data_IF_338204530719
#
_entry.id   IF_338204530719
#
_cell.length_a   1.000
_cell.length_b   1.000
_cell.length_c   1.000
_cell.angle_alpha   90.00
_cell.angle_beta   90.00
_cell.angle_gamma   90.00
#
_symmetry.space_group_name_H-M   'P 1'
#
loop_
_entity.id
_entity.type
_entity.pdbx_description
1 polymer ?
#
# COMPACT_ATOMS: atom_id res chain seq x y z
N UNK A 1 -5.46 -0.12 16.26
CA UNK A 1 -4.10 -0.39 16.43
C UNK A 1 -3.69 -0.43 17.67
N UNK A 2 -2.07 -1.44 17.78
CA UNK A 2 -1.80 -1.45 19.06
C UNK A 2 -0.86 -0.80 19.19
N UNK A 3 0.17 -0.79 19.88
CA UNK A 3 1.74 -0.52 20.44
C UNK A 3 2.72 -0.96 21.47
N UNK A 4 2.48 -2.45 21.09
CA UNK A 4 3.10 -3.29 22.05
C UNK A 4 5.01 -2.93 21.87
N UNK A 5 5.39 -2.31 20.99
CA UNK A 5 6.65 -1.52 21.28
C UNK A 5 6.80 -0.04 21.74
N UNK A 6 5.82 0.42 22.36
CA UNK A 6 6.24 1.78 22.67
C UNK A 6 6.18 2.81 21.32
N UNK A 7 5.96 2.41 20.42
CA UNK A 7 7.27 3.29 19.09
C UNK A 7 6.06 4.19 18.46
N UNK A 8 4.68 4.22 19.12
CA UNK A 8 3.53 5.55 18.42
C UNK A 8 4.28 7.06 17.91
N UNK A 9 5.36 6.95 18.35
CA UNK A 9 5.90 8.44 17.70
C UNK A 9 6.50 7.68 16.74
N UNK A 10 7.46 6.86 16.12
CA UNK A 10 7.71 6.49 15.07
C UNK A 10 6.95 6.63 14.11
N UNK A 11 5.58 5.88 13.99
CA UNK A 11 4.25 6.18 12.74
C UNK A 11 4.11 7.59 12.38
N UNK A 12 4.78 8.59 12.97
CA UNK A 12 4.22 10.41 13.26
C UNK A 12 5.35 10.74 12.31
N UNK A 13 6.37 10.16 11.61
CA UNK A 13 7.92 10.86 10.74
C UNK A 13 7.06 11.15 9.64
N UNK A 14 6.64 10.09 8.92
CA UNK A 14 5.84 10.15 7.50
C UNK A 14 4.69 11.87 7.75
N UNK A 15 4.27 11.80 8.39
CA UNK A 15 3.03 12.59 8.99
C UNK A 15 3.98 14.15 8.94
N UNK A 16 4.58 14.28 9.63
CA UNK A 16 5.94 15.29 9.66
C UNK A 16 6.74 16.20 8.70
N UNK A 17 6.80 14.72 7.69
CA UNK A 17 7.30 15.41 6.30
C UNK A 17 6.07 15.84 5.42
N UNK A 18 5.22 15.40 5.61
CA UNK A 18 3.84 16.04 5.11
C UNK A 18 3.06 17.21 5.27
N UNK A 19 3.30 17.27 6.16
CA UNK A 19 3.09 18.76 7.40
C UNK A 19 4.15 19.80 6.67
N UNK A 20 5.49 19.36 6.54
CA UNK A 20 6.46 20.14 6.32
C UNK A 20 6.59 20.58 4.66
N UNK A 21 5.97 19.25 3.87
CA UNK A 21 5.52 19.45 2.45
C UNK A 21 4.15 20.82 2.42
N UNK A 22 3.26 21.05 3.86
CA UNK A 22 2.26 22.37 2.89
C UNK A 22 0.88 21.25 2.57
N UNK A 23 0.88 19.82 3.14
CA UNK A 23 -0.37 19.18 2.84
C UNK A 23 -1.54 19.79 3.35
N UNK A 24 -2.32 19.88 2.36
CA UNK A 24 -3.84 20.60 2.18
C UNK A 24 -4.50 19.90 3.49
N UNK A 25 -4.94 18.39 3.01
CA UNK A 25 -5.45 17.68 3.37
C UNK A 25 -5.41 16.63 4.24
N UNK A 26 -5.65 16.26 5.60
CA UNK A 26 -5.67 15.18 6.37
C UNK A 26 -6.13 14.18 6.84
N UNK A 27 -6.51 12.87 6.21
CA UNK A 27 -7.37 11.91 6.42
C UNK A 27 -7.04 11.13 7.91
N UNK A 28 -8.02 11.13 8.69
CA UNK A 28 -7.76 10.06 9.96
C UNK A 28 -8.29 8.88 9.36
N UNK A 29 -7.57 7.44 9.54
CA UNK A 29 -7.77 6.34 9.48
C UNK A 29 -8.44 5.57 10.11
N UNK A 30 -9.59 4.67 9.64
CA UNK A 30 -10.45 3.83 10.72
C UNK A 30 -9.90 3.51 12.27
N UNK A 31 -8.39 3.31 12.72
CA UNK A 31 -8.18 2.66 13.74
C UNK A 31 -8.21 3.25 15.04
N UNK A 32 -8.16 2.37 16.02
CA UNK A 32 -8.41 2.86 17.53
C UNK A 32 -6.72 2.97 17.60
N UNK A 33 -6.28 4.20 18.05
CA UNK A 33 -4.95 4.39 18.70
C UNK A 33 -4.84 3.91 20.57
N UNK A 34 -4.79 2.67 19.89
CA UNK A 34 -5.01 1.61 21.44
C UNK A 34 -3.96 2.11 22.86
N UNK A 35 -4.35 2.91 24.18
CA UNK A 35 -4.20 2.88 25.15
C UNK A 35 -3.16 4.43 24.79
N UNK A 36 -3.00 4.47 23.91
CA UNK A 36 -2.07 6.12 23.49
C UNK A 36 -2.47 7.35 23.89
N UNK A 37 -4.14 7.38 24.32
CA UNK A 37 -4.77 8.55 24.57
C UNK A 37 -5.61 8.03 25.77
N UNK A 38 -6.57 9.08 26.17
CA UNK A 38 -6.97 9.22 27.34
C UNK A 38 -8.68 8.48 26.45
N UNK A 39 -9.24 7.88 25.52
CA UNK A 39 -9.97 7.42 25.01
C UNK A 39 -9.63 6.09 24.17
N UNK A 40 -9.79 5.18 24.33
CA UNK A 40 -9.89 3.76 23.04
C UNK A 40 -10.69 3.75 22.08
N UNK A 41 -11.46 5.54 21.44
CA UNK A 41 -11.95 5.56 19.92
C UNK A 41 -11.24 5.47 18.91
N UNK A 42 -11.88 5.17 17.73
CA UNK A 42 -11.17 5.50 16.24
C UNK A 42 -11.16 7.10 15.95
N UNK A 43 -9.85 7.20 15.26
CA UNK A 43 -8.70 8.55 15.12
C UNK A 43 -9.75 9.84 15.49
N UNK A 44 -10.82 9.39 14.03
CA UNK A 44 -11.84 10.91 13.45
C UNK A 44 -12.64 10.84 14.72
N UNK A 45 -12.93 10.11 15.80
CA UNK A 45 -13.75 10.74 17.35
C UNK A 45 -12.20 10.96 18.07
N UNK A 46 -11.46 11.20 18.56
CA UNK A 46 -10.44 11.14 18.93
C UNK A 46 -9.68 12.32 19.10
N UNK A 47 -10.36 12.94 20.23
CA UNK A 47 -9.91 14.75 20.38
C UNK A 47 -8.19 14.95 20.31
N UNK A 48 -7.97 14.21 21.45
CA UNK A 48 -6.62 13.87 21.78
C UNK A 48 -5.58 13.98 20.49
N UNK A 49 -6.03 13.08 19.32
CA UNK A 49 -5.20 12.99 18.04
C UNK A 49 -5.58 14.30 17.33
N UNK A 50 -7.36 14.58 17.38
CA UNK A 50 -7.58 15.52 15.94
C UNK A 50 -7.12 16.83 16.42
N UNK A 51 -7.39 17.05 17.65
CA UNK A 51 -6.89 18.50 18.50
C UNK A 51 -5.83 18.62 19.07
N UNK A 52 -5.47 17.93 19.71
CA UNK A 52 -4.12 17.67 20.46
C UNK A 52 -3.10 17.52 20.09
N UNK A 53 -2.77 17.10 18.68
CA UNK A 53 -2.08 16.21 18.11
C UNK A 53 -1.67 17.20 16.80
N UNK A 54 -2.95 17.12 16.04
CA UNK A 54 -2.53 17.86 14.85
C UNK A 54 -3.05 19.23 15.09
N UNK A 55 -3.80 20.07 15.61
CA UNK A 55 -4.18 21.44 15.88
C UNK A 55 -3.24 22.15 16.75
N UNK A 56 -2.90 21.27 17.89
CA UNK A 56 -2.05 21.93 18.81
C UNK A 56 -0.52 21.79 18.28
N UNK A 57 -0.37 20.67 18.83
CA UNK A 57 1.07 20.31 18.69
C UNK A 57 1.79 20.69 17.40
N UNK A 58 1.38 20.31 16.45
CA UNK A 58 1.66 20.61 14.56
C UNK A 58 1.46 21.85 14.29
N UNK A 59 0.14 22.66 15.09
CA UNK A 59 -0.12 23.76 14.21
C UNK A 59 -1.31 23.33 13.12
N UNK A 60 -1.79 22.61 12.87
CA UNK A 60 -1.90 21.63 11.42
C UNK A 60 -3.22 22.25 11.20
N UNK A 61 -3.34 23.65 9.90
CA UNK A 61 -4.36 24.66 9.75
C UNK A 61 -5.06 23.84 8.28
N UNK A 62 -4.96 22.87 7.65
CA UNK A 62 -5.56 22.59 7.01
C UNK A 62 -7.11 21.43 6.97
N UNK A 63 -7.41 21.34 6.27
CA UNK A 63 -8.70 20.02 6.47
C UNK A 63 -8.23 19.32 7.02
N UNK A 64 -9.23 18.80 7.99
CA UNK A 64 -9.38 17.33 8.27
C UNK A 64 -10.74 16.41 8.08
N UNK A 65 -10.47 15.31 7.00
CA UNK A 65 -11.59 15.17 6.88
C UNK A 65 -11.25 13.65 7.41
N UNK A 66 -12.76 12.96 7.73
CA UNK A 66 -13.03 11.26 7.92
C UNK A 66 -12.63 10.78 6.54
N UNK A 67 -12.24 9.34 6.84
CA UNK A 67 -12.16 8.31 6.08
C UNK A 67 -13.69 8.14 6.18
N UNK A 68 -14.29 7.29 4.53
CA UNK A 68 -15.74 6.98 4.39
C UNK A 68 -16.44 6.13 5.74
N UNK A 69 -17.38 6.01 5.53
CA UNK A 69 -18.68 5.12 6.63
C UNK A 69 -18.18 5.39 8.23
N UNK A 70 -17.90 6.55 8.47
CA UNK A 70 -17.76 6.47 9.70
C UNK A 70 -19.02 6.57 11.00
N UNK A 71 -20.14 7.55 10.09
CA UNK A 71 -21.50 8.16 10.52
C UNK A 71 -22.27 6.75 10.40
N UNK A 72 -23.15 6.48 8.87
CA UNK A 72 -23.83 5.90 8.78
C UNK A 72 -23.55 4.45 8.36
N UNK A 73 -24.25 3.54 8.57
CA UNK A 73 -24.31 2.20 7.86
C UNK A 73 -24.48 2.22 6.25
N UNK A 74 -23.62 1.35 5.67
CA UNK A 74 -23.81 1.36 4.52
C UNK A 74 -24.69 0.20 3.65
N UNK A 75 -25.72 0.77 3.39
CA UNK A 75 -26.96 -0.72 3.02
C UNK A 75 -27.16 -1.21 1.62
N UNK A 76 -26.45 -2.05 1.44
CA UNK A 76 -26.82 -2.64 -0.01
C UNK A 76 -28.17 -3.62 0.13
N UNK A 77 -28.48 -4.49 -0.76
CA UNK A 77 -29.23 -5.55 -1.18
C UNK A 77 -28.40 -7.12 -1.04
N UNK A 78 -28.90 -7.27 0.60
CA UNK A 78 -28.72 -8.87 1.11
C UNK A 78 -27.28 -8.38 2.32
N UNK A 79 -26.85 -7.26 2.06
CA UNK A 79 -25.96 -6.85 2.85
C UNK A 79 -25.51 -5.39 3.35
N UNK A 80 -25.46 -5.30 4.62
CA UNK A 80 -25.33 -4.22 5.94
C UNK A 80 -23.95 -4.38 6.17
N UNK A 81 -23.42 -2.78 5.72
CA UNK A 81 -21.90 -2.53 6.15
C UNK A 81 -21.91 -1.68 7.14
N UNK A 82 -21.30 -2.54 8.31
CA UNK A 82 -21.90 -1.48 9.91
C UNK A 82 -21.15 -0.27 9.90
N UNK A 83 -21.38 1.09 10.09
CA UNK A 83 -20.85 2.10 10.23
C UNK A 83 -19.12 1.96 10.69
N UNK A 84 -17.76 2.32 10.50
CA UNK A 84 -16.64 2.08 11.13
C UNK A 84 -16.58 2.69 12.38
N UNK A 85 -17.11 2.58 13.61
CA UNK A 85 -17.67 3.82 14.92
C UNK A 85 -17.14 3.21 15.57
N UNK A 86 -15.84 2.69 15.67
CA UNK A 86 -14.73 1.78 16.51
C UNK A 86 -14.84 2.69 17.77
N UNK A 87 -15.38 1.98 18.79
CA UNK A 87 -14.91 2.90 20.32
C UNK A 87 -16.41 3.27 20.36
N UNK A 88 -17.33 3.79 19.40
CA UNK A 88 -18.34 4.38 19.66
C UNK A 88 -19.79 3.79 19.09
N UNK A 89 -19.73 2.69 19.21
CA UNK A 89 -20.54 1.74 18.28
C UNK A 89 -22.20 2.30 19.31
N UNK A 90 -21.85 2.01 20.28
CA UNK A 90 -23.09 2.82 20.89
C UNK A 90 -23.96 4.10 20.72
N UNK A 91 -23.18 5.10 19.95
CA UNK A 91 -23.28 6.33 19.75
C UNK A 91 -24.65 6.16 18.73
N UNK A 92 -26.00 6.70 18.39
CA UNK A 92 -25.88 7.12 17.18
C UNK A 92 -25.68 7.91 16.29
N UNK A 93 -26.10 8.42 15.57
CA UNK A 93 -25.45 9.11 14.26
C UNK A 93 -25.20 10.55 13.82
N UNK A 94 -26.20 11.25 14.99
CA UNK A 94 -26.05 12.23 15.34
C UNK A 94 -25.13 12.66 16.29
N UNK A 95 -25.05 11.69 17.62
CA UNK A 95 -23.91 11.67 18.56
C UNK A 95 -22.95 11.26 18.25
N UNK A 96 -22.25 10.75 16.99
CA UNK A 96 -20.97 9.92 16.02
C UNK A 96 -20.35 11.57 15.62
N UNK A 97 -21.69 12.42 14.77
CA UNK A 97 -21.08 13.69 13.93
C UNK A 97 -20.90 14.62 15.17
N UNK A 98 -21.35 14.48 16.03
CA UNK A 98 -21.43 15.59 17.05
C UNK A 98 -19.55 15.07 17.68
N UNK A 99 -19.47 13.96 18.01
CA UNK A 99 -18.16 13.39 19.03
C UNK A 99 -17.45 14.18 17.80
N UNK A 100 -17.00 13.81 16.51
CA UNK A 100 -16.09 13.97 15.20
C UNK A 100 -16.19 15.51 15.62
N UNK A 101 -17.15 16.25 15.03
CA UNK A 101 -16.84 17.74 15.10
C UNK A 101 -16.30 18.27 16.34
N UNK A 102 -16.36 18.03 17.37
CA UNK A 102 -16.25 17.82 18.79
C UNK A 102 -14.35 17.39 18.87
N UNK A 103 -14.04 16.49 18.16
CA UNK A 103 -12.71 16.44 18.19
C UNK A 103 -11.99 16.94 17.54
N UNK A 104 -12.44 17.64 16.42
CA UNK A 104 -11.98 18.55 15.38
C UNK A 104 -11.66 18.56 13.74
N UNK A 105 -13.01 17.78 13.70
CA UNK A 105 -13.22 16.85 12.29
C UNK A 105 -13.50 18.46 11.38
N UNK A 106 -13.27 18.98 10.19
CA UNK A 106 -13.41 19.69 9.41
C UNK A 106 -14.67 19.42 8.08
N UNK A 107 -14.65 18.03 7.70
CA UNK A 107 -15.11 17.41 7.07
C UNK A 107 -15.69 15.89 6.88
N UNK A 108 -16.81 15.24 6.45
CA UNK A 108 -17.12 13.83 6.63
C UNK A 108 -16.54 13.21 5.16
N UNK A 109 -15.92 12.25 4.87
CA UNK A 109 -15.76 11.32 3.50
C UNK A 109 -17.24 9.92 3.49
N UNK A 110 -17.78 10.56 2.58
CA UNK A 110 -18.46 9.49 1.75
C UNK A 110 -19.51 9.09 2.41
N UNK A 111 -19.99 10.69 3.27
CA UNK A 111 -21.53 10.88 4.13
C UNK A 111 -22.35 11.87 3.42
N UNK A 112 -23.56 11.10 3.14
CA UNK A 112 -24.44 12.00 2.29
C UNK A 112 -25.51 12.79 3.44
N UNK A 113 -25.54 12.63 4.56
CA UNK A 113 -26.60 13.29 5.52
C UNK A 113 -26.28 14.12 6.47
N UNK A 114 -26.02 15.71 5.44
CA UNK A 114 -25.69 16.91 5.78
C UNK A 114 -26.80 17.55 6.89
N UNK A 115 -28.04 16.82 7.35
CA UNK A 115 -29.13 17.17 8.13
C UNK A 115 -28.56 16.86 9.43
N UNK A 116 -27.91 15.92 9.56
CA UNK A 116 -27.41 15.11 11.07
C UNK A 116 -26.56 16.84 11.59
N UNK A 117 -25.89 17.61 10.54
CA UNK A 117 -25.07 19.04 11.37
C UNK A 117 -25.95 19.72 11.63
N UNK A 118 -26.95 20.22 10.22
CA UNK A 118 -27.81 20.97 10.86
C UNK A 118 -28.45 20.88 11.97
N UNK A 119 -29.27 19.50 12.36
CA UNK A 119 -29.89 19.30 13.77
C UNK A 119 -28.83 19.79 14.73
N UNK A 120 -27.80 19.43 14.58
CA UNK A 120 -26.87 19.74 15.77
C UNK A 120 -26.92 21.58 16.46
N UNK A 121 -26.51 21.59 14.91
CA UNK A 121 -26.71 23.45 15.32
C UNK A 121 -27.87 24.09 15.93
N UNK A 122 -29.09 23.66 14.81
CA UNK A 122 -30.38 24.23 15.65
C UNK A 122 -31.01 23.45 16.71
N UNK A 123 -30.30 22.47 17.48
CA UNK A 123 -30.02 21.86 18.94
C UNK A 123 -29.61 23.20 19.83
N UNK A 124 -28.63 23.44 19.44
CA UNK A 124 -27.59 24.25 20.26
C UNK A 124 -26.31 22.97 20.39
N UNK A 125 -26.50 22.02 20.13
CA UNK A 125 -25.29 20.95 20.54
C UNK A 125 -24.20 21.33 19.79
N UNK A 126 -24.26 22.47 18.87
CA UNK A 126 -22.77 22.87 18.25
C UNK A 126 -23.38 24.14 18.27
N UNK A 127 -22.14 25.37 17.99
CA UNK A 127 -22.18 26.57 17.73
C UNK A 127 -22.32 26.79 16.07
N UNK A 128 -23.01 27.61 15.47
CA UNK A 128 -22.70 28.09 14.42
C UNK A 128 -20.93 28.20 13.79
N UNK A 129 -20.26 29.08 15.08
CA UNK A 129 -18.94 29.33 14.73
C UNK A 129 -17.73 28.52 14.85
N UNK A 130 -18.42 27.12 15.23
CA UNK A 130 -18.01 25.90 15.35
C UNK A 130 -17.89 25.41 13.98
N UNK A 131 -19.03 25.57 12.91
CA UNK A 131 -19.23 25.23 12.21
C UNK A 131 -18.10 26.40 10.77
N UNK A 132 -18.04 27.58 10.95
CA UNK A 132 -17.67 28.40 10.34
C UNK A 132 -16.41 28.45 10.08
N UNK A 133 -15.19 27.38 11.13
CA UNK A 133 -13.85 27.17 11.34
C UNK A 133 -13.71 25.98 10.14
N UNK A 134 -14.56 25.20 10.06
CA UNK A 134 -14.58 24.22 9.40
C UNK A 134 -14.60 24.58 7.89
N UNK A 135 -15.72 25.26 7.48
CA UNK A 135 -16.18 26.14 6.09
C UNK A 135 -15.36 26.79 6.02
N UNK A 136 -14.54 28.06 6.65
CA UNK A 136 -13.27 28.67 6.20
C UNK A 136 -11.93 28.30 5.50
N UNK A 137 -11.88 26.94 5.94
CA UNK A 137 -10.35 25.69 5.88
C UNK A 137 -10.89 25.15 4.25
N UNK A 138 -12.25 25.06 4.14
CA UNK A 138 -12.93 24.20 2.88
C UNK A 138 -12.74 25.15 1.76
N UNK A 139 -13.11 26.77 2.41
CA UNK A 139 -13.50 27.65 1.02
C UNK A 139 -11.86 27.75 0.72
N UNK A 140 -11.08 28.26 1.52
CA UNK A 140 -9.67 28.60 1.63
C UNK A 140 -8.92 27.89 0.62
N UNK A 141 -9.00 26.41 0.65
CA UNK A 141 -8.79 25.61 -0.53
C UNK A 141 -9.29 25.28 -2.21
N UNK A 142 -10.58 25.97 -1.57
CA UNK A 142 -11.43 26.28 -3.44
C UNK A 142 -10.81 27.50 -3.45
N UNK A 143 -10.23 28.59 -3.19
CA UNK A 143 -9.75 29.72 -3.71
C UNK A 143 -8.14 29.68 -3.84
N UNK A 144 -7.66 28.91 -3.21
CA UNK A 144 -6.19 28.49 -3.72
C UNK A 144 -6.10 27.53 -4.96
N UNK A 145 -6.69 26.74 -4.89
CA UNK A 145 -7.22 26.24 -6.45
C UNK A 145 -7.58 26.82 -7.85
N UNK A 146 -8.09 28.21 -7.36
CA UNK A 146 -8.72 29.11 -8.42
C UNK A 146 -10.38 28.69 -9.17
N UNK A 147 -10.74 27.96 -7.69
CA UNK A 147 -12.02 26.71 -8.94
C UNK A 147 -13.20 28.37 -8.52
N UNK A 148 -12.93 29.67 -7.89
CA UNK A 148 -13.79 30.29 -7.88
C UNK A 148 -13.68 31.46 -9.54
N UNK A 149 -12.39 31.48 -10.12
CA UNK A 149 -11.95 31.97 -11.47
C UNK A 149 -11.98 31.34 -12.50
N UNK A 150 -12.18 29.77 -12.24
CA UNK A 150 -11.78 29.03 -13.66
C UNK A 150 -12.41 27.26 -12.95
N UNK A 151 -13.36 27.25 -12.69
CA UNK A 151 -14.29 26.15 -11.88
C UNK A 151 -13.69 24.73 -13.00
N UNK A 152 -13.37 24.91 -14.11
CA UNK A 152 -13.86 23.77 -15.05
C UNK A 152 -12.74 23.44 -15.44
N UNK A 153 -12.46 22.37 -16.18
CA UNK A 153 -11.23 21.58 -17.09
C UNK A 153 -11.60 21.73 -18.61
N UNK A 154 -10.35 21.54 -19.57
CA UNK A 154 -10.93 21.35 -20.96
C UNK A 154 -10.69 19.62 -21.51
N UNK A 155 -11.99 19.22 -21.57
CA UNK A 155 -12.14 17.91 -21.42
C UNK A 155 -11.58 17.70 -23.11
N UNK A 156 -11.22 18.43 -23.65
CA UNK A 156 -10.48 17.76 -24.97
C UNK A 156 -9.27 18.11 -25.22
N UNK A 157 -8.65 18.12 -23.84
CA UNK A 157 -6.99 17.94 -23.75
C UNK A 157 -6.70 16.74 -23.32
N UNK A 158 -8.02 15.86 -22.84
CA UNK A 158 -7.65 14.80 -22.25
C UNK A 158 -7.08 13.31 -22.30
N UNK A 159 -7.44 13.83 -24.31
CA UNK A 159 -6.52 12.54 -24.56
C UNK A 159 -5.16 12.62 -25.38
N UNK A 160 -4.90 14.05 -25.05
CA UNK A 160 -3.64 14.33 -25.28
C UNK A 160 -2.59 14.51 -24.04
N UNK A 161 -3.32 14.55 -22.77
CA UNK A 161 -2.50 14.39 -21.29
C UNK A 161 -2.85 12.67 -20.85
N UNK A 162 -3.84 12.38 -20.85
CA UNK A 162 -3.77 10.89 -20.36
C UNK A 162 -3.17 9.77 -20.98
N UNK A 163 -1.98 9.30 -20.56
CA UNK A 163 -1.22 8.13 -21.27
C UNK A 163 -0.65 8.39 -22.25
N UNK A 164 0.07 9.83 -22.40
CA UNK A 164 0.68 10.39 -23.18
C UNK A 164 2.24 9.47 -23.38
N UNK A 165 3.16 9.51 -24.18
CA UNK A 165 4.21 9.00 -24.49
C UNK A 165 5.65 9.33 -23.11
N UNK A 166 5.58 10.46 -22.72
CA UNK A 166 6.23 11.01 -21.87
C UNK A 166 6.00 10.19 -20.83
N UNK A 167 4.90 10.46 -20.57
CA UNK A 167 4.37 10.01 -18.92
C UNK A 167 4.83 8.52 -18.97
N UNK A 168 4.22 7.40 -19.81
CA UNK A 168 4.79 6.20 -20.21
C UNK A 168 6.03 5.82 -20.04
N UNK A 169 6.99 6.72 -20.62
CA UNK A 169 8.46 6.29 -20.63
C UNK A 169 9.24 7.08 -18.63
N UNK A 170 8.53 7.71 -18.36
CA UNK A 170 8.43 7.89 -17.21
C UNK A 170 8.23 7.00 -16.38
N UNK A 171 7.04 6.16 -16.68
CA UNK A 171 6.38 5.44 -16.23
C UNK A 171 7.25 3.78 -16.06
N UNK A 172 7.52 3.52 -17.56
CA UNK A 172 8.76 2.80 -18.14
C UNK A 172 10.19 2.57 -16.83
N UNK A 173 10.73 3.65 -16.90
CA UNK A 173 12.03 4.15 -16.34
C UNK A 173 11.59 3.90 -14.42
N UNK A 174 11.00 4.47 -14.28
CA UNK A 174 10.55 4.12 -12.16
C UNK A 174 10.24 2.69 -12.52
N UNK A 175 9.57 1.84 -13.72
CA UNK A 175 9.27 0.33 -13.01
C UNK A 175 10.67 -0.63 -12.97
N UNK A 176 11.60 -0.22 -13.78
CA UNK A 176 13.31 -0.94 -14.59
C UNK A 176 13.68 -0.54 -12.88
N UNK A 177 13.61 0.77 -12.29
CA UNK A 177 14.60 1.25 -11.32
C UNK A 177 14.05 0.90 -9.90
N UNK A 178 13.15 0.75 -9.64
CA UNK A 178 12.07 -0.24 -8.71
C UNK A 178 12.65 -1.69 -8.70
N UNK A 179 13.23 -2.19 -9.43
CA UNK A 179 13.77 -3.50 -9.50
C UNK A 179 14.61 -3.93 -8.47
N UNK A 180 14.52 -4.55 -7.75
CA UNK A 180 15.40 -4.85 -6.59
C UNK A 180 16.12 -6.29 -6.97
N UNK A 181 17.68 -6.44 -7.39
CA UNK A 181 18.39 -7.43 -6.95
C UNK A 181 18.21 -8.23 -6.13
N UNK A 182 17.79 -9.60 -5.62
CA UNK A 182 17.83 -9.87 -4.04
C UNK A 182 18.82 -10.93 -3.82
N UNK A 183 19.19 -11.94 -5.28
CA UNK A 183 20.47 -13.02 -5.55
C UNK A 183 20.36 -13.21 -6.53
N UNK A 184 22.33 -13.23 -7.08
CA UNK A 184 22.75 -13.35 -8.71
C UNK A 184 23.39 -14.50 -8.19
N UNK A 185 23.45 -15.71 -8.32
CA UNK A 185 24.68 -16.48 -7.91
C UNK A 185 25.65 -16.92 -9.12
N UNK A 186 26.73 -16.98 -9.63
CA UNK A 186 27.74 -17.14 -9.93
C UNK A 186 27.55 -16.09 -11.37
N UNK A 187 27.29 -14.89 -11.16
CA UNK A 187 26.75 -13.86 -11.41
C UNK A 187 26.16 -14.02 -13.31
N UNK A 188 25.13 -14.80 -12.95
CA UNK A 188 24.53 -15.25 -14.25
C UNK A 188 23.44 -14.20 -14.72
N UNK A 189 23.01 -13.40 -13.96
CA UNK A 189 22.41 -11.53 -14.56
C UNK A 189 23.95 -11.01 -14.58
N UNK A 190 23.76 -9.95 -15.55
CA UNK A 190 22.90 -9.77 -16.85
C UNK A 190 22.54 -11.10 -17.90
N UNK A 191 21.74 -11.34 -18.15
CA UNK A 191 21.68 -12.52 -19.27
C UNK A 191 22.07 -11.66 -20.69
N UNK A 192 22.56 -12.30 -21.64
CA UNK A 192 23.04 -12.13 -22.88
C UNK A 192 22.81 -13.33 -24.08
N UNK A 193 22.91 -12.57 -25.24
CA UNK A 193 22.81 -13.28 -26.38
C UNK A 193 20.74 -13.63 -26.78
N UNK A 194 20.69 -15.06 -27.00
CA UNK A 194 18.99 -15.48 -27.39
C UNK A 194 19.29 -16.97 -26.60
N UNK A 195 19.32 -17.40 -25.49
CA UNK A 195 18.93 -18.42 -24.47
C UNK A 195 17.57 -19.21 -24.76
N UNK A 196 17.57 -20.13 -24.90
CA UNK A 196 16.09 -21.14 -25.07
C UNK A 196 15.91 -20.42 -23.58
N UNK A 197 14.38 -19.95 -23.18
CA UNK A 197 14.20 -19.96 -21.94
C UNK A 197 12.69 -20.45 -22.20
N UNK A 198 12.48 -20.98 -20.90
CA UNK A 198 10.91 -21.38 -20.75
C UNK A 198 10.59 -20.22 -19.48
N UNK A 199 9.56 -19.90 -19.70
CA UNK A 199 8.59 -18.62 -18.80
C UNK A 199 7.05 -19.11 -18.27
N UNK A 200 7.26 -18.41 -17.02
CA UNK A 200 5.78 -18.97 -16.33
C UNK A 200 5.35 -17.43 -15.64
N UNK A 201 4.04 -17.35 -15.23
CA UNK A 201 3.77 -15.74 -15.44
C UNK A 201 4.07 -14.79 -15.99
N UNK A 202 4.55 -14.97 -17.33
CA UNK A 202 5.19 -13.85 -17.82
C UNK A 202 4.36 -13.97 -19.36
N UNK A 203 4.25 -12.65 -20.39
CA UNK A 203 4.01 -12.74 -21.40
C UNK A 203 5.15 -13.61 -22.15
N UNK A 204 4.37 -14.63 -23.08
CA UNK A 204 5.69 -15.56 -24.19
C UNK A 204 6.07 -14.47 -25.36
N UNK A 205 4.93 -13.52 -25.98
CA UNK A 205 5.43 -12.71 -26.68
C UNK A 205 6.41 -11.37 -26.75
N UNK A 206 6.22 -11.23 -25.14
CA UNK A 206 6.99 -10.14 -25.03
C UNK A 206 8.35 -10.93 -24.67
N UNK A 207 8.94 -12.19 -23.75
CA UNK A 207 9.45 -12.92 -23.69
C UNK A 207 10.40 -13.37 -25.34
N UNK A 208 9.71 -13.52 -25.93
CA UNK A 208 10.34 -13.79 -27.15
C UNK A 208 11.15 -13.08 -28.16
N UNK A 209 10.86 -11.60 -27.61
CA UNK A 209 11.98 -10.15 -27.80
C UNK A 209 13.12 -10.12 -27.50
N UNK A 210 13.59 -10.89 -26.72
CA UNK A 210 14.87 -11.53 -25.57
C UNK A 210 15.40 -12.54 -25.81
N UNK A 211 14.68 -14.05 -25.86
CA UNK A 211 15.44 -14.79 -25.82
C UNK A 211 14.42 -16.02 -26.69
N UNK A 212 14.58 -17.15 -27.22
CA UNK A 212 13.80 -18.59 -27.70
C UNK A 212 13.40 -18.66 -26.72
N UNK A 213 11.80 -18.92 -26.95
CA UNK A 213 10.97 -19.41 -25.87
C UNK A 213 10.37 -20.87 -26.01
N UNK A 214 10.49 -21.87 -25.26
CA UNK A 214 10.66 -22.98 -25.65
C UNK A 214 9.29 -23.63 -24.48
N UNK A 215 8.26 -24.50 -24.79
CA UNK A 215 7.16 -25.05 -23.92
C UNK A 215 7.52 -26.01 -23.18
N UNK A 216 8.68 -26.83 -22.60
CA UNK A 216 9.50 -27.49 -21.58
C UNK A 216 10.28 -27.11 -20.71
N UNK A 217 10.18 -27.00 -19.16
CA UNK A 217 11.33 -26.82 -18.68
C UNK A 217 12.81 -27.12 -19.04
N UNK A 218 12.74 -28.48 -19.50
CA UNK A 218 14.05 -29.67 -19.86
C UNK A 218 14.50 -29.28 -20.81
N UNK A 219 13.89 -28.28 -22.26
CA UNK A 219 14.52 -27.79 -23.38
C UNK A 219 15.29 -26.26 -23.20
N UNK A 220 14.88 -25.59 -21.73
CA UNK A 220 15.10 -24.37 -21.47
C UNK A 220 16.89 -24.72 -21.29
N UNK A 221 17.21 -23.24 -21.72
CA UNK A 221 19.01 -23.11 -21.17
C UNK A 221 18.72 -22.80 -19.66
N UNK A 222 17.44 -21.46 -19.13
CA UNK A 222 17.30 -21.56 -18.13
C UNK A 222 15.48 -21.14 -17.62
N UNK A 223 14.85 -21.00 -16.64
CA UNK A 223 13.20 -21.04 -16.88
C UNK A 223 13.56 -19.40 -15.95
N UNK A 224 12.75 -18.51 -15.98
CA UNK A 224 12.14 -17.19 -15.90
C UNK A 224 10.63 -16.95 -15.41
N UNK A 225 10.32 -17.55 -13.79
CA UNK A 225 9.15 -17.40 -13.45
C UNK A 225 9.07 -16.12 -12.67
N UNK A 226 7.69 -16.07 -12.84
CA UNK A 226 7.35 -14.63 -12.12
C UNK A 226 6.24 -15.03 -10.97
N UNK A 227 6.47 -15.18 -9.85
CA UNK A 227 5.49 -15.23 -8.43
C UNK A 227 4.76 -13.90 -8.27
N UNK A 228 3.54 -14.26 -7.95
CA UNK A 228 2.61 -13.26 -6.56
C UNK A 228 3.48 -13.64 -5.76
N UNK A 229 3.17 -12.80 -4.33
CA UNK A 229 3.72 -12.71 -3.11
C UNK A 229 2.35 -13.65 -2.62
N UNK A 230 2.63 -15.09 -1.81
CA UNK A 230 1.21 -15.86 -1.45
C UNK A 230 0.56 -15.00 -0.84
N UNK A 231 -0.61 -14.62 -0.26
CA UNK A 231 -1.95 -14.63 0.59
C UNK A 231 -3.20 -15.72 0.98
N UNK A 232 -3.84 -15.57 2.11
CA UNK A 232 -5.01 -16.71 2.17
C UNK A 232 -6.26 -15.72 2.05
N UNK A 233 -7.23 -16.19 2.07
CA UNK A 233 -8.35 -15.38 2.60
C UNK A 233 -8.65 -15.75 3.85
N UNK A 234 -8.79 -14.28 4.59
CA UNK A 234 -9.48 -14.50 5.49
C UNK A 234 -11.37 -15.22 5.46
N UNK A 235 -11.11 -15.94 7.14
CA UNK A 235 -12.51 -16.68 6.73
C UNK A 235 -13.32 -15.46 7.50
N UNK A 236 -14.18 -14.57 6.64
CA UNK A 236 -15.12 -13.71 7.06
C UNK A 236 -16.87 -13.93 5.98
N UNK A 237 -17.52 -13.29 6.47
CA UNK A 237 -18.86 -13.40 5.93
C UNK A 237 -18.51 -12.21 4.70
N UNK A 238 -17.41 -11.19 5.18
CA UNK A 238 -17.41 -9.88 4.16
C UNK A 238 -16.71 -10.22 3.20
N UNK A 239 -17.39 -10.56 1.66
CA UNK A 239 -17.00 -10.73 0.84
C UNK A 239 -16.22 -9.86 0.00
N UNK A 240 -15.97 -8.85 0.33
CA UNK A 240 -15.28 -7.37 0.14
C UNK A 240 -13.56 -7.84 0.66
N UNK A 241 -13.41 -8.56 2.01
CA UNK A 241 -12.38 -8.55 3.02
C UNK A 241 -11.69 -9.62 2.57
N UNK A 242 -12.58 -11.12 1.65
CA UNK A 242 -11.87 -11.86 0.98
C UNK A 242 -11.03 -11.79 0.40
N UNK A 243 -10.98 -10.41 -0.66
CA UNK A 243 -10.34 -10.51 -1.66
C UNK A 243 -9.05 -9.40 -1.55
N UNK A 244 -8.98 -8.95 0.22
CA UNK A 244 -7.71 -8.65 0.50
C UNK A 244 -6.86 -9.74 0.75
N UNK A 245 -5.38 -8.80 0.37
CA UNK A 245 -4.22 -10.05 0.69
C UNK A 245 -3.69 -10.02 2.20
N UNK A 246 -4.33 -11.11 2.64
CA UNK A 246 -4.22 -11.69 4.26
C UNK A 246 -3.07 -12.88 4.06
N UNK A 247 -3.22 -13.68 5.56
CA UNK A 247 -2.39 -14.50 6.16
C UNK A 247 -1.28 -14.67 6.24
N UNK A 248 -0.49 -16.25 6.01
CA UNK A 248 0.51 -15.90 6.09
C UNK A 248 1.46 -15.94 4.80
N UNK A 249 3.02 -15.44 4.68
CA UNK A 249 3.57 -15.15 3.48
C UNK A 249 4.38 -16.18 2.92
N UNK A 250 3.95 -16.95 3.39
CA UNK A 250 5.13 -18.29 2.69
C UNK A 250 3.97 -19.47 1.72
N UNK A 251 4.57 -19.63 0.65
CA UNK A 251 4.04 -20.47 -0.23
C UNK A 251 3.76 -22.10 0.90
N UNK A 252 2.68 -22.61 0.31
CA UNK A 252 2.17 -23.68 0.95
C UNK A 252 1.33 -24.88 -0.31
N UNK A 253 1.63 -26.47 0.45
CA UNK A 253 1.54 -27.32 -0.29
C UNK A 253 2.20 -27.77 -1.90
N UNK A 254 1.32 -28.05 -2.62
CA UNK A 254 1.61 -27.85 -3.68
C UNK A 254 2.09 -26.94 -4.53
N UNK A 255 1.37 -26.08 -4.24
CA UNK A 255 2.26 -24.24 -4.81
C UNK A 255 3.07 -24.23 -5.22
N UNK A 256 4.12 -24.68 -3.62
CA UNK A 256 5.26 -24.35 -2.89
C UNK A 256 5.86 -26.03 -3.57
N UNK A 257 5.34 -26.88 -3.55
CA UNK A 257 5.92 -27.90 -4.42
C UNK A 257 6.30 -27.84 -6.04
N UNK A 258 5.27 -27.43 -6.72
CA UNK A 258 5.83 -27.12 -8.03
C UNK A 258 6.78 -26.47 -8.51
N UNK A 259 6.72 -24.70 -7.64
CA UNK A 259 7.82 -23.94 -7.73
C UNK A 259 9.20 -24.80 -7.69
N UNK A 260 9.52 -25.05 -6.53
CA UNK A 260 10.43 -26.03 -5.89
C UNK A 260 11.30 -27.28 -6.81
N UNK A 261 9.99 -27.73 -7.13
CA UNK A 261 10.28 -28.64 -8.55
C UNK A 261 11.05 -28.32 -9.74
N UNK A 262 10.12 -26.85 -10.18
CA UNK A 262 10.76 -26.46 -11.54
C UNK A 262 12.23 -25.85 -11.14
N UNK A 263 12.57 -25.07 -10.00
CA UNK A 263 13.54 -24.58 -9.63
C UNK A 263 14.96 -25.52 -9.49
N UNK A 264 14.95 -27.12 -9.77
CA UNK A 264 15.34 -27.79 -9.55
C UNK A 264 15.78 -29.03 -10.89
N UNK A 265 14.88 -28.75 -11.91
CA UNK A 265 14.55 -28.97 -12.84
C UNK A 265 15.77 -28.43 -13.92
N UNK A 266 15.60 -26.73 -13.94
CA UNK A 266 16.39 -25.82 -14.61
C UNK A 266 16.68 -24.77 -14.01
N UNK A 267 17.98 -24.26 -14.13
CA UNK A 267 18.14 -22.81 -13.59
C UNK A 267 17.17 -22.34 -14.07
N UNK A 268 17.12 -21.08 -12.64
CA UNK A 268 15.84 -20.40 -12.50
C UNK A 268 15.73 -19.07 -11.96
N UNK A 269 15.45 -18.35 -12.90
CA UNK A 269 14.98 -17.24 -12.06
C UNK A 269 14.35 -16.83 -11.83
N UNK A 270 13.91 -16.13 -10.51
CA UNK A 270 12.92 -15.91 -9.81
C UNK A 270 12.58 -14.51 -9.85
N UNK A 271 11.57 -14.31 -10.37
CA UNK A 271 10.61 -12.54 -10.03
C UNK A 271 9.78 -12.56 -9.15
N UNK A 272 9.85 -12.25 -7.80
CA UNK A 272 8.43 -11.96 -7.10
C UNK A 272 7.78 -10.30 -7.25
N UNK A 273 6.59 -10.65 -7.13
CA UNK A 273 5.77 -9.27 -7.19
C UNK A 273 5.60 -9.27 -5.78
N UNK A 274 6.35 -7.96 -5.06
CA UNK A 274 6.02 -7.80 -3.03
C UNK A 274 5.03 -6.63 -3.05
N UNK A 275 3.55 -7.02 -3.01
CA UNK A 275 2.97 -6.05 -2.43
C UNK A 275 2.67 -6.25 -1.10
N UNK A 276 3.57 -7.15 -0.38
CA UNK A 276 3.64 -7.56 1.26
C UNK A 276 4.90 -8.34 1.04
N UNK A 277 5.54 -8.06 2.23
CA UNK A 277 6.21 -8.96 2.78
C UNK A 277 5.98 -10.58 2.22
N UNK A 278 7.36 -11.56 1.88
CA UNK A 278 7.11 -12.83 1.08
C UNK A 278 8.38 -13.82 2.30
N UNK A 279 8.03 -14.92 2.50
CA UNK A 279 8.59 -15.33 3.48
C UNK A 279 9.21 -16.66 2.60
N UNK A 280 10.48 -16.98 1.85
CA UNK A 280 10.29 -17.73 0.71
C UNK A 280 12.27 -18.09 0.64
N UNK A 281 12.88 -18.49 1.84
CA UNK A 281 13.61 -19.17 1.86
C UNK A 281 14.65 -20.10 1.21
N UNK A 282 13.71 -20.72 1.04
CA UNK A 282 13.87 -22.13 -0.03
C UNK A 282 13.46 -21.67 -1.41
N UNK A 283 12.79 -21.03 -1.96
CA UNK A 283 13.09 -20.21 -3.15
C UNK A 283 13.97 -19.46 -3.50
N UNK A 284 14.58 -18.92 -2.93
CA UNK A 284 15.74 -18.11 -2.35
C UNK A 284 16.94 -19.11 -2.38
N UNK A 285 16.89 -19.68 -1.73
CA UNK A 285 18.21 -20.73 -1.93
C UNK A 285 17.98 -21.81 -3.21
N UNK A 286 17.26 -21.99 -3.77
CA UNK A 286 17.02 -22.88 -5.08
C UNK A 286 17.20 -22.10 -6.36
N UNK A 287 16.73 -21.38 -6.49
CA UNK A 287 16.49 -20.07 -7.33
C UNK A 287 18.56 -19.38 -7.71
N UNK A 288 18.69 -19.46 -9.46
CA UNK A 288 20.09 -18.90 -9.66
C UNK A 288 20.80 -17.71 -9.50
N UNK A 289 19.05 -16.72 -9.85
CA UNK A 289 18.81 -15.55 -9.42
C UNK A 289 17.61 -14.91 -9.10
N UNK A 290 17.41 -13.91 -8.20
CA UNK A 290 15.91 -13.86 -7.51
C UNK A 290 15.65 -12.27 -7.48
N UNK A 291 14.76 -11.89 -7.78
CA UNK A 291 14.77 -10.12 -7.64
C UNK A 291 13.20 -9.90 -7.39
N UNK A 292 12.60 -9.04 -6.83
CA UNK A 292 11.58 -8.60 -6.36
C UNK A 292 11.34 -7.02 -7.17
N UNK A 293 10.21 -6.86 -7.41
CA UNK A 293 9.61 -6.19 -8.55
C UNK A 293 8.23 -5.56 -7.91
N UNK A 294 7.47 -4.39 -8.27
CA UNK A 294 6.54 -3.91 -7.67
C UNK A 294 5.23 -3.39 -8.28
N UNK A 295 4.78 -4.33 -9.03
CA UNK A 295 3.93 -4.49 -10.09
C UNK A 295 4.18 -3.67 -11.09
N UNK A 296 5.69 -4.03 -11.65
CA UNK A 296 6.36 -3.77 -13.36
C UNK A 296 5.47 -4.81 -14.19
N UNK A 297 5.56 -4.04 -15.39
CA UNK A 297 5.47 -4.43 -16.35
C UNK A 297 6.23 -5.84 -17.25
N UNK A 298 6.10 -6.58 -17.73
CA UNK A 298 7.16 -7.81 -18.34
C UNK A 298 8.29 -7.00 -18.98
N UNK A 299 8.09 -6.41 -20.00
CA UNK A 299 9.27 -5.80 -20.26
C UNK A 299 10.07 -5.18 -19.77
N UNK A 300 9.59 -4.32 -18.45
CA UNK A 300 10.42 -3.89 -17.48
C UNK A 300 10.97 -4.99 -16.62
N UNK A 301 10.67 -6.13 -16.35
CA UNK A 301 11.46 -7.13 -15.52
C UNK A 301 12.13 -7.79 -16.92
N UNK A 302 11.83 -7.92 -17.81
CA UNK A 302 12.94 -8.15 -18.95
C UNK A 302 14.21 -6.95 -19.42
N UNK A 303 13.77 -6.16 -19.17
CA UNK A 303 14.75 -5.02 -19.62
C UNK A 303 16.09 -5.04 -18.22
N UNK A 304 15.83 -5.63 -17.26
CA UNK A 304 16.51 -5.51 -15.85
C UNK A 304 17.09 -7.12 -16.32
N UNK A 305 16.79 -8.12 -16.49
CA UNK A 305 16.67 -9.38 -16.44
C UNK A 305 18.41 -9.52 -17.51
N UNK A 306 17.80 -8.63 -18.74
CA UNK A 306 18.92 -9.05 -19.71
C UNK A 306 20.00 -7.91 -20.06
N UNK A 307 19.85 -6.41 -18.99
CA UNK A 307 20.96 -5.83 -18.50
C UNK A 307 20.74 -4.69 -19.54
N UNK A 308 19.50 -4.54 -20.17
CA UNK A 308 19.23 -3.38 -20.93
C UNK A 308 19.06 -1.79 -19.90
N UNK A 309 19.02 -2.34 -18.41
CA UNK A 309 19.13 -1.52 -17.32
C UNK A 309 19.53 -2.05 -16.22
N UNK A 310 20.47 -1.68 -15.07
CA UNK A 310 20.82 -2.05 -14.32
C UNK A 310 19.52 -1.85 -13.13
N UNK A 311 19.43 -3.01 -12.18
CA UNK A 311 18.64 -3.02 -10.86
C UNK A 311 19.35 -1.70 -9.61
N UNK A 312 18.52 -1.55 -9.82
CA UNK A 312 18.69 0.19 -8.25
C UNK A 312 17.91 -0.33 -7.08
N UNK A 313 17.21 -0.72 -7.23
CA UNK A 313 15.88 -1.07 -6.23
C UNK A 313 16.45 -1.48 -5.09
N UNK A 314 15.89 -1.21 -3.82
CA UNK A 314 16.35 -1.68 -2.67
C UNK A 314 14.70 -1.83 -1.61
N UNK A 315 15.08 -2.83 -1.21
CA UNK A 315 13.72 -3.35 -0.14
C UNK A 315 13.15 -2.27 0.40
N UNK A 316 12.12 -1.75 0.01
CA UNK A 316 11.27 -1.18 1.40
C UNK A 316 10.87 -1.49 2.66
N UNK A 317 10.94 -2.66 2.65
CA UNK A 317 10.79 -3.54 4.12
C UNK A 317 11.62 -4.33 4.10
N UNK A 318 11.57 -5.69 4.96
CA UNK A 318 12.51 -6.76 5.53
C UNK A 318 11.57 -8.15 5.04
N UNK A 319 12.37 -8.42 4.19
CA UNK A 319 11.99 -10.32 3.88
C UNK A 319 12.23 -11.23 4.96
N UNK A 320 11.17 -11.90 6.29
CA UNK A 320 11.15 -12.72 7.46
C UNK A 320 11.74 -13.91 6.87
N UNK A 321 12.66 -14.70 7.49
CA UNK A 321 13.44 -16.11 7.37
C UNK A 321 11.96 -17.07 7.41
N UNK A 322 10.96 -16.98 8.55
CA UNK A 322 10.20 -18.00 8.64
C UNK A 322 8.71 -17.37 8.70
N UNK A 323 7.50 -17.80 8.83
CA UNK A 323 6.34 -17.32 9.70
C UNK A 323 6.28 -17.31 10.95
N UNK A 324 7.40 -18.35 11.70
CA UNK A 324 7.19 -17.95 13.17
C UNK A 324 8.47 -16.67 13.35
N UNK A 325 8.98 -16.45 12.91
CA UNK A 325 9.98 -15.06 12.76
C UNK A 325 8.64 -13.64 12.55
N UNK A 326 7.85 -14.11 11.61
CA UNK A 326 6.59 -12.44 11.17
C UNK A 326 5.59 -12.55 12.67
N UNK A 327 5.55 -14.00 13.41
CA UNK A 327 4.67 -14.01 14.21
C UNK A 327 5.42 -13.37 15.85
N UNK A 328 6.54 -13.23 15.77
CA UNK A 328 7.48 -12.92 16.83
C UNK A 328 7.29 -11.43 16.30
N UNK A 329 7.15 -10.73 15.55
CA UNK A 329 7.10 -9.90 15.68
C UNK A 329 6.05 -8.44 16.58
N UNK A 330 6.66 -7.35 16.63
CA UNK A 330 5.63 -6.17 16.63
C UNK A 330 5.30 -5.66 16.27
N UNK A 331 3.31 -5.41 15.95
CA UNK A 331 3.45 -4.90 15.24
C UNK A 331 3.43 -3.23 14.59
N UNK A 332 3.76 -2.56 15.45
CA UNK A 332 4.60 -1.48 15.36
C UNK A 332 6.01 -0.99 15.37
N UNK A 333 6.55 -1.98 15.52
CA UNK A 333 8.08 -2.12 15.36
C UNK A 333 8.42 -2.63 13.80
N UNK A 334 9.24 -1.30 13.20
CA UNK A 334 9.49 -1.73 11.68
C UNK A 334 10.79 -2.58 12.41
N UNK A 335 11.21 -3.18 11.26
CA UNK A 335 12.52 -3.87 10.62
C UNK A 335 13.14 -5.13 11.76
N UNK A 336 11.97 -5.98 12.87
CA UNK A 336 12.10 -6.33 14.02
C UNK A 336 12.51 -7.78 13.25
N UNK A 337 12.47 -7.94 12.13
CA UNK A 337 12.16 -9.42 12.53
C UNK A 337 13.24 -10.38 12.81
N UNK A 338 13.17 -11.55 13.41
CA UNK A 338 14.69 -12.26 13.63
C UNK A 338 15.26 -12.91 12.64
N UNK A 339 16.33 -12.64 12.40
CA UNK A 339 17.34 -12.90 11.09
C UNK A 339 16.64 -12.77 9.74
N UNK A 340 16.13 -11.55 9.10
CA UNK A 340 15.57 -11.82 7.92
C UNK A 340 16.47 -12.50 7.11
N UNK A 341 15.51 -13.20 6.22
CA UNK A 341 16.29 -13.26 5.14
C UNK A 341 16.68 -11.89 3.85
N UNK A 342 16.43 -11.17 4.00
CA UNK A 342 16.83 -10.36 3.19
C UNK A 342 16.27 -8.92 4.28
N UNK A 343 16.85 -8.11 4.78
CA UNK A 343 17.18 -6.73 5.44
C UNK A 343 16.20 -5.88 4.29
N UNK A 344 15.79 -4.96 5.85
CA UNK A 344 15.51 -3.45 4.60
C UNK A 344 16.23 -2.92 4.19
N UNK A 345 16.18 -2.39 3.09
CA UNK A 345 16.92 -1.76 2.12
C UNK A 345 17.74 -2.59 1.56
N UNK A 346 18.12 -3.77 1.41
CA UNK A 346 18.81 -4.81 0.61
C UNK A 346 18.37 -4.49 -0.59
N UNK A 347 19.08 -5.28 -1.48
CA UNK A 347 19.65 -5.09 -3.47
C UNK A 347 20.80 -4.50 -3.46
N UNK A 348 20.83 -5.80 -4.26
CA UNK A 348 22.50 -5.88 -5.44
C UNK A 348 22.65 -5.25 -6.22
N UNK A 349 23.53 -4.90 -6.75
CA UNK A 349 23.85 -4.92 -8.69
C UNK A 349 24.60 -5.37 -9.10
N UNK A 350 24.44 -5.80 -10.16
CA UNK A 350 25.72 -6.32 -10.95
C UNK A 350 27.39 -6.25 -11.06
N UNK A 351 27.81 -7.24 -11.10
CA UNK A 351 29.33 -6.93 -10.88
C UNK A 351 29.67 -6.03 -12.09
N UNK A 352 30.62 -5.65 -11.94
CA UNK A 352 31.57 -5.03 -12.50
C UNK A 352 32.36 -5.74 -13.71
#
# INVERSE_FOLDING_TARGET
QVYPGDNFDYHLIPFEAALAAGTAAIMPYYGVPVDQTDENVAMSFNKAIITGLLRERYSYDGIICTDWGLITDLVTEGFVWPARAWGVEHLNETERVKKAIDAGVDQFGGESRPELVVQLVEDRKISETRIDHSVRRLLRQKFLLGLFDNPFIDTRQVSQVVGCADFQAAADVSQRRAMTLLKNRDDVLPLSGQPKIFVQNLDPEVAAQYGKVVTAPEEADLAILRLQTPWYAVDTPNTFAQGFHHGDLDFKGEAKAEILTLLRTVPSIVVINLDRPAVIPEISREAQALLADFGASDTAVLDVIFGRTKPEGKLPFELPSSMTAVRSQKEDVPYDSENPLYAFGFGLTYTE
#
